data_IF_743201713093
#
_entry.id   IF_743201713093
#
_cell.length_a   1.000
_cell.length_b   1.000
_cell.length_c   1.000
_cell.angle_alpha   90.00
_cell.angle_beta   90.00
_cell.angle_gamma   90.00
#
_symmetry.space_group_name_H-M   'P 1'
#
loop_
_entity.id
_entity.type
_entity.pdbx_description
1 polymer ?
#
# COMPACT_ATOMS: atom_id res chain seq x y z
N UNK A 1 -8.48 10.84 3.28
CA UNK A 1 -9.79 10.26 3.49
C UNK A 1 -9.91 10.33 1.27
N UNK A 2 -10.47 9.75 0.84
CA UNK A 2 -10.94 9.29 -0.43
C UNK A 2 -12.38 9.63 -1.06
N UNK A 3 -13.30 9.87 -2.19
CA UNK A 3 -14.15 9.76 -2.52
C UNK A 3 -14.51 9.25 -3.65
N UNK A 4 -15.61 8.64 -4.42
CA UNK A 4 -15.64 7.71 -5.20
C UNK A 4 -17.44 8.26 -5.66
N UNK A 5 -17.34 9.37 -6.63
CA UNK A 5 -18.69 9.01 -7.31
C UNK A 5 -19.26 10.08 -6.60
N UNK A 6 -18.51 11.11 -5.44
CA UNK A 6 -19.03 12.22 -4.39
C UNK A 6 -19.55 11.27 -3.15
N UNK A 7 -19.02 9.75 -3.19
CA UNK A 7 -19.14 9.53 -2.13
C UNK A 7 -17.96 8.97 -1.06
N UNK A 8 -17.77 8.98 0.38
CA UNK A 8 -16.88 8.45 0.87
C UNK A 8 -16.76 7.17 0.68
N UNK A 9 -15.15 6.72 -0.15
CA UNK A 9 -14.99 5.62 -0.34
C UNK A 9 -13.99 4.94 0.94
N UNK A 10 -13.27 5.85 1.10
CA UNK A 10 -12.21 5.55 2.28
C UNK A 10 -11.70 6.74 3.08
N UNK A 11 -11.19 6.15 4.40
CA UNK A 11 -10.41 7.57 5.33
C UNK A 11 -9.74 6.46 6.21
N UNK A 12 -8.40 6.81 6.39
CA UNK A 12 -7.69 6.67 7.73
C UNK A 12 -7.08 7.59 7.89
N UNK A 13 -6.52 7.00 9.29
CA UNK A 13 -6.20 7.92 10.62
C UNK A 13 -5.26 7.24 11.07
N UNK A 14 -4.16 7.14 10.75
CA UNK A 14 -2.43 6.78 11.38
C UNK A 14 -2.17 7.91 12.81
N UNK A 15 -2.63 7.55 14.02
CA UNK A 15 -2.48 8.06 14.97
C UNK A 15 -1.19 7.91 15.54
N UNK A 16 -0.29 8.49 15.65
CA UNK A 16 1.08 7.85 16.31
C UNK A 16 1.32 9.52 17.64
N UNK A 17 0.97 9.41 18.82
CA UNK A 17 1.57 10.77 19.45
C UNK A 17 1.45 10.06 21.20
N UNK A 18 2.06 10.56 22.00
CA UNK A 18 2.94 10.59 23.39
C UNK A 18 3.90 9.58 23.18
N UNK A 19 4.10 8.44 24.11
CA UNK A 19 5.12 7.99 24.01
C UNK A 19 4.76 6.85 22.18
N UNK A 20 5.56 7.31 21.35
CA UNK A 20 5.26 6.44 20.34
C UNK A 20 6.14 5.29 20.02
N UNK A 21 7.28 5.44 20.54
CA UNK A 21 8.38 4.20 20.70
C UNK A 21 7.40 2.85 21.50
N UNK A 22 6.92 2.92 22.50
CA UNK A 22 5.56 2.28 22.86
C UNK A 22 5.17 1.65 22.11
N UNK A 23 4.31 2.41 21.14
CA UNK A 23 3.46 1.74 20.05
C UNK A 23 3.66 1.62 18.96
N UNK A 24 5.23 1.59 18.45
CA UNK A 24 5.48 1.24 17.65
C UNK A 24 6.06 -0.20 17.49
N UNK A 25 6.18 -0.44 19.29
CA UNK A 25 6.90 -2.19 19.46
C UNK A 25 5.45 -3.21 19.24
N UNK A 26 4.32 -2.72 19.76
CA UNK A 26 2.85 -3.29 20.02
C UNK A 26 2.95 -4.47 18.94
N UNK A 27 2.80 -5.03 18.90
CA UNK A 27 2.49 -6.58 17.83
C UNK A 27 1.40 -6.50 16.90
N UNK A 28 0.27 -5.92 17.55
CA UNK A 28 -0.66 -5.72 16.93
C UNK A 28 -0.89 -3.84 16.13
N UNK A 29 0.40 -3.51 16.53
CA UNK A 29 0.54 -2.44 15.55
C UNK A 29 1.46 -2.48 14.51
N UNK A 30 3.22 -1.67 14.88
CA UNK A 30 4.22 -1.86 13.64
C UNK A 30 4.96 -3.16 14.11
N UNK A 31 4.93 -4.00 15.33
CA UNK A 31 5.82 -4.96 15.58
C UNK A 31 7.32 -4.68 15.31
N UNK A 32 7.74 -3.42 15.66
CA UNK A 32 8.96 -3.01 15.58
C UNK A 32 9.43 -2.35 14.25
N UNK A 33 8.71 -2.51 13.21
CA UNK A 33 8.52 -2.21 11.61
C UNK A 33 9.04 -0.18 11.75
N UNK A 34 9.64 0.12 11.36
CA UNK A 34 10.16 0.91 10.84
C UNK A 34 9.88 2.06 9.87
N UNK A 35 9.38 1.32 9.04
CA UNK A 35 8.47 2.06 7.68
C UNK A 35 7.19 0.95 7.48
N UNK A 36 6.49 1.68 6.73
CA UNK A 36 4.95 1.26 6.54
C UNK A 36 4.90 1.80 4.77
N UNK A 37 4.60 1.31 3.86
CA UNK A 37 3.50 2.05 2.73
C UNK A 37 2.26 1.93 2.73
N UNK A 38 1.38 2.20 2.32
CA UNK A 38 -0.34 2.17 1.80
C UNK A 38 -0.68 2.35 0.43
N UNK A 39 -0.84 1.61 -0.76
CA UNK A 39 -1.45 1.72 -1.62
C UNK A 39 -3.01 1.77 -1.60
N UNK A 40 -3.79 3.05 -2.11
CA UNK A 40 -5.30 2.96 -2.67
C UNK A 40 -5.14 2.80 -4.35
N UNK A 41 -6.08 1.90 -4.36
CA UNK A 41 -6.27 1.55 -5.96
C UNK A 41 -8.17 1.72 -6.27
N UNK A 42 -8.86 2.88 -6.59
CA UNK A 42 -10.03 3.29 -6.40
C UNK A 42 -10.41 3.37 -7.66
N UNK A 43 -11.01 2.48 -7.98
CA UNK A 43 -11.67 2.29 -9.29
C UNK A 43 -12.94 1.65 -9.37
N UNK A 44 -13.84 1.69 -10.57
CA UNK A 44 -14.84 0.94 -10.70
C UNK A 44 -14.38 -0.51 -11.05
N UNK A 45 -13.42 -0.76 -11.45
CA UNK A 45 -13.25 -2.34 -12.01
C UNK A 45 -11.81 -3.05 -10.70
N UNK A 46 -12.32 -2.34 -9.10
CA UNK A 46 -11.62 -2.63 -7.95
C UNK A 46 -12.18 -4.59 -7.79
N UNK A 47 -13.05 -4.93 -8.08
CA UNK A 47 -13.65 -6.24 -8.33
C UNK A 47 -12.15 -6.61 -9.09
N UNK A 48 -12.45 -6.75 -10.49
CA UNK A 48 -11.42 -7.29 -10.98
C UNK A 48 -9.88 -7.17 -11.18
N UNK A 49 -9.56 -6.42 -10.40
CA UNK A 49 -8.12 -6.16 -10.38
C UNK A 49 -7.48 -6.98 -8.71
N UNK A 50 -8.11 -7.23 -7.35
CA UNK A 50 -8.20 -7.35 -6.25
C UNK A 50 -7.14 -8.18 -6.88
N UNK A 51 -6.73 -9.92 -6.97
CA UNK A 51 -6.45 -10.70 -7.26
C UNK A 51 -5.13 -10.81 -7.65
N UNK A 52 -5.00 -9.68 -8.63
CA UNK A 52 -4.19 -9.10 -9.78
C UNK A 52 -3.22 -8.51 -8.28
N UNK A 53 -3.54 -7.67 -7.60
CA UNK A 53 -3.09 -6.95 -6.88
C UNK A 53 -2.27 -7.68 -5.51
N UNK A 54 -3.33 -8.82 -4.96
CA UNK A 54 -2.75 -9.82 -3.83
C UNK A 54 -1.71 -10.74 -4.51
N UNK A 55 -1.83 -11.03 -6.08
CA UNK A 55 -0.69 -12.04 -6.29
C UNK A 55 0.79 -10.77 -6.27
N UNK A 56 0.55 -9.81 -7.08
CA UNK A 56 1.77 -8.97 -7.62
C UNK A 56 2.30 -8.40 -5.88
N UNK A 57 2.14 -7.91 -4.66
CA UNK A 57 2.06 -7.54 -3.57
C UNK A 57 2.70 -8.89 -2.76
N UNK A 58 2.97 -9.81 -3.15
CA UNK A 58 3.93 -11.20 -2.49
C UNK A 58 5.24 -11.10 -2.60
N UNK A 59 5.93 -10.27 -1.42
CA UNK A 59 7.32 -10.16 -0.90
C UNK A 59 8.03 -10.73 0.40
N UNK A 60 9.34 -11.45 -0.03
CA UNK A 60 9.60 -11.96 1.61
C UNK A 60 10.54 -10.63 2.26
N UNK A 61 10.57 -9.47 1.48
CA UNK A 61 11.51 -8.70 2.09
C UNK A 61 10.49 -7.67 3.29
N UNK A 62 9.44 -7.79 3.22
CA UNK A 62 8.74 -7.21 4.32
C UNK A 62 7.17 -7.98 4.60
N UNK A 63 6.26 -7.51 5.84
CA UNK A 63 4.91 -7.89 5.68
C UNK A 63 4.45 -7.22 4.64
N UNK A 64 3.30 -7.72 3.71
CA UNK A 64 2.31 -7.12 2.99
C UNK A 64 1.08 -7.72 3.12
N UNK A 65 0.12 -6.93 3.00
CA UNK A 65 -1.01 -7.70 2.75
C UNK A 65 -2.22 -6.68 1.62
N UNK A 66 -3.17 -7.19 1.11
CA UNK A 66 -4.57 -6.46 0.22
C UNK A 66 -5.55 -6.95 0.34
N UNK A 67 -6.77 -6.36 -0.12
CA UNK A 67 -8.06 -6.60 0.66
C UNK A 67 -8.61 -5.25 -0.03
N UNK A 68 -9.82 -6.02 -0.12
CA UNK A 68 -11.19 -4.80 -1.24
C UNK A 68 -12.03 -4.72 -0.06
N UNK A 69 -12.23 -3.36 -0.17
CA UNK A 69 -13.57 -2.41 0.53
C UNK A 69 -14.45 -2.05 -0.80
N UNK A 70 -15.67 -2.05 -1.07
CA UNK A 70 -16.41 -1.37 -1.96
C UNK A 70 -15.56 -1.80 -3.44
N UNK A 71 -15.27 -0.02 -3.67
CA UNK A 71 -14.64 -0.02 -5.56
C UNK A 71 -13.01 0.83 -4.78
N UNK A 72 -12.68 -0.09 -3.79
CA UNK A 72 -10.83 0.33 -3.41
C UNK A 72 -10.55 -0.50 -2.64
N UNK A 73 -9.04 -0.96 -3.44
CA UNK A 73 -8.03 -1.81 -3.13
C UNK A 73 -7.07 -1.28 -1.95
N UNK A 74 -7.09 -1.67 -0.76
CA UNK A 74 -6.16 -1.33 0.03
C UNK A 74 -4.85 -2.21 -0.21
N UNK A 75 -3.86 -1.72 -0.31
CA UNK A 75 -2.67 -2.78 -0.16
C UNK A 75 -1.55 -2.30 0.61
N UNK A 76 -1.09 -2.57 1.64
CA UNK A 76 0.03 -2.28 3.17
C UNK A 76 1.10 -3.02 2.90
N UNK A 77 2.11 -2.30 3.32
CA UNK A 77 3.37 -3.05 3.45
C UNK A 77 3.96 -2.49 4.41
N UNK A 78 4.65 -3.60 5.30
CA UNK A 78 5.21 -3.47 7.10
C UNK A 78 6.69 -3.71 7.15
N UNK A 79 8.04 -3.18 7.47
CA UNK A 79 9.03 -3.70 7.40
C UNK A 79 10.02 -3.27 8.68
N UNK A 80 11.37 -3.79 8.66
CA UNK A 80 12.23 -3.09 9.92
C UNK A 80 12.95 -2.89 9.10
N UNK A 81 13.45 -2.89 7.67
CA UNK A 81 14.29 -1.91 7.28
C UNK A 81 13.50 -0.95 5.63
N UNK A 82 13.54 0.39 6.01
CA UNK A 82 12.61 1.41 5.36
C UNK A 82 13.07 1.05 3.44
N UNK A 83 14.24 0.33 3.50
CA UNK A 83 15.13 0.26 1.93
C UNK A 83 14.44 -0.63 1.53
N UNK A 84 13.93 -1.88 2.25
CA UNK A 84 13.39 -2.82 2.00
C UNK A 84 11.88 -2.96 1.33
N UNK A 85 11.27 -2.10 2.44
CA UNK A 85 9.94 -1.52 2.12
C UNK A 85 9.69 -0.72 0.99
N UNK A 86 10.30 0.22 0.69
CA UNK A 86 10.74 1.27 -0.58
C UNK A 86 10.77 0.47 -1.68
N UNK A 87 11.94 -0.61 -1.87
CA UNK A 87 12.01 -1.84 -2.88
C UNK A 87 11.06 -2.16 -3.46
N UNK A 88 10.23 -2.37 -2.41
CA UNK A 88 8.80 -3.81 -2.38
C UNK A 88 7.91 -3.09 -3.10
N UNK A 89 7.31 -1.83 -2.91
CA UNK A 89 6.66 -1.30 -3.06
C UNK A 89 6.73 -0.39 -4.47
N UNK A 90 8.11 0.15 -4.56
CA UNK A 90 8.43 0.31 -5.80
C UNK A 90 8.18 -0.53 -6.92
N UNK A 91 8.87 -1.83 -6.86
CA UNK A 91 8.52 -2.98 -7.59
C UNK A 91 6.61 -3.45 -8.32
N UNK A 92 5.94 -2.83 -6.84
CA UNK A 92 4.98 -3.72 -6.93
C UNK A 92 4.09 -2.36 -7.79
N UNK A 93 4.41 -1.22 -7.91
CA UNK A 93 4.00 -0.18 -8.75
C UNK A 93 3.95 -0.33 -10.03
N UNK A 94 5.44 -0.89 -10.32
CA UNK A 94 5.82 -0.86 -11.63
C UNK A 94 5.41 -1.90 -12.72
N UNK A 95 4.89 -3.03 -11.80
CA UNK A 95 4.42 -4.45 -12.58
C UNK A 95 2.75 -3.83 -12.25
N UNK A 96 2.05 -3.26 -11.05
CA UNK A 96 0.82 -2.96 -11.28
C UNK A 96 0.41 -1.85 -12.44
N UNK A 97 0.69 -1.02 -12.46
CA UNK A 97 0.85 -0.25 -13.52
C UNK A 97 1.11 -1.06 -14.94
N UNK A 98 1.84 -1.55 -15.11
CA UNK A 98 2.09 -2.69 -16.40
C UNK A 98 0.95 -3.31 -16.36
N UNK A 99 0.55 -4.23 -15.47
CA UNK A 99 -0.79 -4.81 -15.31
C UNK A 99 -2.11 -4.20 -16.36
N UNK A 100 -2.40 -2.52 -15.26
CA UNK A 100 -3.22 -1.66 -16.39
C UNK A 100 -3.20 -0.95 -17.14
N UNK A 101 -1.82 -1.52 -18.26
CA UNK A 101 -1.52 -0.68 -19.29
C UNK A 101 -1.30 0.47 -19.65
N UNK A 102 -0.70 1.51 -18.12
CA UNK A 102 -0.34 2.43 -18.24
C UNK A 102 0.86 2.85 -18.75
N UNK A 103 1.22 3.01 -19.79
CA UNK A 103 2.87 2.96 -20.50
C UNK A 103 2.95 4.46 -20.72
N UNK A 104 4.34 4.57 -20.45
CA UNK A 104 4.59 5.33 -20.54
C UNK A 104 4.72 7.05 -20.49
N UNK A 105 3.65 7.12 -19.14
CA UNK A 105 3.89 8.29 -17.88
C UNK A 105 3.96 8.10 -16.71
N UNK A 106 5.24 7.34 -16.39
CA UNK A 106 5.92 6.86 -15.41
C UNK A 106 5.61 7.32 -14.25
N UNK A 107 5.61 6.66 -13.18
CA UNK A 107 5.55 6.84 -11.92
C UNK A 107 6.47 8.22 -11.35
N UNK A 108 5.81 9.45 -10.79
CA UNK A 108 6.84 10.03 -10.99
C UNK A 108 8.49 10.00 -10.03
N UNK A 109 9.20 10.80 -10.61
CA UNK A 109 10.88 10.02 -10.57
C UNK A 109 11.45 9.59 -8.76
N UNK A 110 10.37 10.27 -7.87
CA UNK A 110 10.38 10.11 -6.68
C UNK A 110 10.49 8.43 -6.21
N UNK A 111 9.41 8.02 -6.87
CA UNK A 111 8.81 6.23 -7.45
C UNK A 111 10.15 5.18 -8.16
N UNK A 112 10.30 5.98 -9.10
CA UNK A 112 11.78 5.27 -9.91
C UNK A 112 12.37 4.70 -8.99
N UNK A 113 13.03 3.42 -8.71
CA UNK A 113 13.63 3.19 -7.31
C UNK A 113 14.87 2.20 -8.16
#
# INVERSE_FOLDING_TARGET
RVKFGGKMAWADNLHLAGDVARQMESPHGFDQAKAMATLLYVSKDALERVDCVKSLIKTDRCRSGATLIGNVVIARWLGRDPAEVRRAYAGFIANFASALGWTDKGLPAIWSV
#
